data_IF_133464680956
#
_entry.id   IF_133464680956
#
_cell.length_a   1.000
_cell.length_b   1.000
_cell.length_c   1.000
_cell.angle_alpha   90.00
_cell.angle_beta   90.00
_cell.angle_gamma   90.00
#
_symmetry.space_group_name_H-M   'P 1'
#
loop_
_entity.id
_entity.type
_entity.pdbx_description
1 polymer ?
#
# COMPACT_ATOMS: atom_id res chain seq x y z
N UNK A 1 5.87 13.98 -17.37
CA UNK A 1 5.75 12.26 -17.84
C UNK A 1 4.17 12.19 -18.55
N UNK A 2 3.76 11.37 -19.08
CA UNK A 2 2.29 11.68 -19.96
C UNK A 2 1.09 11.16 -19.17
N UNK A 3 -0.13 11.67 -18.80
CA UNK A 3 -0.71 10.58 -18.03
C UNK A 3 -1.26 9.56 -17.78
N UNK A 4 -0.83 8.64 -19.13
CA UNK A 4 -0.98 7.50 -19.18
C UNK A 4 0.03 6.38 -18.63
N UNK A 5 1.62 7.49 -18.45
CA UNK A 5 2.56 6.92 -17.96
C UNK A 5 2.78 6.96 -16.22
N UNK A 6 1.81 7.31 -16.04
CA UNK A 6 1.25 8.26 -14.38
C UNK A 6 0.47 6.91 -13.64
N UNK A 7 -0.57 6.75 -14.69
CA UNK A 7 -1.18 5.71 -14.77
C UNK A 7 -0.63 4.33 -14.36
N UNK A 8 0.25 4.11 -15.06
CA UNK A 8 0.81 2.72 -15.06
C UNK A 8 1.79 2.58 -13.75
N UNK A 9 2.44 3.78 -13.59
CA UNK A 9 3.03 3.83 -12.51
C UNK A 9 2.62 3.01 -11.15
N UNK A 10 1.29 4.15 -11.19
CA UNK A 10 0.71 3.98 -10.07
C UNK A 10 -0.16 2.37 -9.94
N UNK A 11 -0.66 1.85 -10.95
CA UNK A 11 -1.33 0.66 -10.94
C UNK A 11 -0.28 -0.36 -10.88
N UNK A 12 1.11 -0.13 -11.26
CA UNK A 12 2.30 -1.26 -11.09
C UNK A 12 2.67 -1.74 -9.48
N UNK A 13 3.12 -0.41 -8.69
CA UNK A 13 2.81 -0.15 -7.26
C UNK A 13 1.48 -0.20 -6.40
N UNK A 14 0.47 -0.16 -7.01
CA UNK A 14 -1.02 -0.50 -5.99
C UNK A 14 -1.23 -2.41 -6.42
N UNK A 15 -0.77 -2.78 -7.73
CA UNK A 15 -1.03 -4.16 -8.32
C UNK A 15 0.09 -5.17 -6.99
N UNK A 16 1.37 -5.09 -6.91
CA UNK A 16 2.06 -5.14 -6.53
C UNK A 16 1.95 -5.39 -5.07
N UNK A 17 1.85 -4.53 -4.26
CA UNK A 17 1.62 -4.30 -2.96
C UNK A 17 0.32 -4.70 -2.58
N UNK A 18 -0.67 -4.71 -3.50
CA UNK A 18 -1.97 -5.36 -2.94
C UNK A 18 -1.99 -6.71 -2.74
N UNK A 19 -1.30 -7.12 -3.96
CA UNK A 19 -0.88 -8.73 -3.92
C UNK A 19 0.06 -9.12 -2.60
N UNK A 20 1.07 -8.53 -2.40
CA UNK A 20 2.25 -8.88 -1.40
C UNK A 20 1.35 -8.87 -0.58
N UNK A 21 0.80 -7.54 0.21
CA UNK A 21 0.13 -7.60 0.99
C UNK A 21 -1.27 -8.29 1.70
N UNK A 22 -1.67 -8.92 1.09
CA UNK A 22 -2.25 -10.34 1.42
C UNK A 22 -1.70 -11.51 1.84
N UNK A 23 -0.52 -11.79 1.52
CA UNK A 23 0.33 -12.73 1.63
C UNK A 23 1.31 -13.15 2.51
N UNK A 24 2.01 -11.97 3.12
CA UNK A 24 3.11 -11.46 3.72
C UNK A 24 2.48 -11.31 5.41
N UNK A 25 3.50 -11.39 5.99
CA UNK A 25 3.52 -10.87 7.85
C UNK A 25 2.77 -9.50 7.82
N UNK A 26 2.01 -8.64 8.38
CA UNK A 26 1.59 -7.37 8.85
C UNK A 26 2.53 -6.62 9.57
N UNK A 27 3.72 -7.05 9.90
CA UNK A 27 4.83 -6.36 10.62
C UNK A 27 5.52 -5.75 9.12
N UNK A 28 5.54 -6.70 8.31
CA UNK A 28 6.31 -6.28 6.67
C UNK A 28 5.52 -5.59 5.87
N UNK A 29 4.46 -5.34 6.03
CA UNK A 29 3.27 -4.49 5.32
C UNK A 29 3.26 -2.92 6.29
N UNK A 30 3.31 -3.07 7.48
CA UNK A 30 3.93 -1.81 8.42
C UNK A 30 4.84 -1.38 7.80
N UNK A 31 6.15 -2.33 7.72
CA UNK A 31 7.62 -1.29 7.25
C UNK A 31 7.39 -0.64 6.06
N UNK A 32 6.80 -1.60 5.25
CA UNK A 32 6.69 -0.99 3.91
C UNK A 32 5.70 0.70 3.42
N UNK A 33 4.50 0.12 4.25
CA UNK A 33 3.85 1.44 4.51
C UNK A 33 4.95 2.70 5.26
N UNK A 34 5.89 2.69 5.65
CA UNK A 34 6.57 3.44 6.34
C UNK A 34 7.54 4.06 5.33
N UNK A 35 7.80 2.88 4.62
CA UNK A 35 8.98 3.11 3.55
C UNK A 35 8.41 4.00 2.90
N UNK A 36 7.21 3.91 2.11
CA UNK A 36 6.55 4.56 1.18
C UNK A 36 6.36 5.97 1.27
N UNK A 37 5.75 5.99 2.89
CA UNK A 37 5.89 7.55 3.30
C UNK A 37 7.10 7.87 3.15
N UNK A 38 7.76 7.66 3.42
CA UNK A 38 9.32 8.75 3.93
C UNK A 38 9.72 8.73 2.46
N UNK A 39 9.41 7.95 1.60
CA UNK A 39 9.88 7.87 0.14
C UNK A 39 9.08 9.18 -0.54
N UNK A 40 7.48 9.23 -0.48
CA UNK A 40 6.94 10.20 -0.66
C UNK A 40 7.27 11.73 -0.10
N UNK A 41 8.06 11.61 1.21
CA UNK A 41 8.08 12.69 1.92
C UNK A 41 9.23 13.70 1.39
N UNK A 42 10.50 12.50 1.35
CA UNK A 42 11.51 12.85 0.32
C UNK A 42 11.11 12.98 -1.03
N UNK A 43 10.96 12.35 -1.80
CA UNK A 43 11.03 12.14 -3.99
C UNK A 43 9.52 13.29 -4.30
N UNK A 44 8.76 14.13 -3.17
CA UNK A 44 7.44 14.35 -3.61
C UNK A 44 6.23 13.23 -4.05
N UNK A 45 5.51 13.61 -4.90
CA UNK A 45 3.92 12.95 -5.23
C UNK A 45 4.94 12.00 -6.23
N UNK A 46 4.88 10.79 -5.71
CA UNK A 46 5.79 9.63 -6.60
C UNK A 46 4.24 8.57 -6.71
N UNK A 47 3.76 8.51 -8.50
CA UNK A 47 2.33 7.99 -8.65
C UNK A 47 2.58 5.96 -7.61
N UNK A 48 3.81 5.59 -8.16
CA UNK A 48 4.31 4.44 -7.86
C UNK A 48 4.27 4.32 -5.94
N UNK A 49 4.65 5.14 -5.39
CA UNK A 49 5.29 5.38 -3.82
C UNK A 49 3.35 5.28 -3.49
N UNK A 50 2.76 6.02 -3.75
CA UNK A 50 1.42 6.47 -3.80
C UNK A 50 -0.07 4.93 -3.77
N UNK A 51 0.70 4.64 -4.53
CA UNK A 51 0.16 2.66 -4.99
C UNK A 51 0.26 1.73 -4.13
N UNK A 52 1.58 1.93 -3.56
CA UNK A 52 2.23 1.40 -2.18
C UNK A 52 1.23 1.91 -1.22
N UNK A 53 1.46 2.84 -0.55
CA UNK A 53 0.75 3.44 0.75
C UNK A 53 -0.96 2.79 0.31
N UNK A 54 -1.53 2.60 -0.83
CA UNK A 54 -3.15 2.79 -1.00
C UNK A 54 -3.15 1.52 -0.03
N UNK A 55 -2.25 0.33 -1.23
CA UNK A 55 -2.38 -0.97 -1.04
C UNK A 55 -2.11 -1.74 0.36
N UNK A 56 -1.25 -1.29 1.21
CA UNK A 56 -0.65 -1.17 2.19
C UNK A 56 -1.34 -1.05 3.63
N UNK A 57 -1.94 0.33 3.01
CA UNK A 57 -2.48 0.87 4.32
C UNK A 57 -4.20 0.79 4.45
N UNK A 58 -3.86 0.08 3.22
CA UNK A 58 -5.97 -0.46 3.33
C UNK A 58 -5.90 -1.96 3.71
N UNK A 59 -4.58 -2.53 3.35
CA UNK A 59 -4.78 -4.26 4.27
C UNK A 59 -4.61 -3.85 5.41
N UNK A 60 -3.59 -2.52 6.09
CA UNK A 60 -3.48 -2.93 7.32
C UNK A 60 -4.84 -1.61 7.64
N UNK A 61 -5.71 -1.53 7.60
CA UNK A 61 -7.05 -0.80 7.90
C UNK A 61 -8.35 -2.08 8.08
N UNK A 62 -7.85 -2.99 6.83
CA UNK A 62 -9.09 -4.25 7.01
C UNK A 62 -8.41 -5.14 8.49
N UNK A 63 -6.92 -5.16 8.13
CA UNK A 63 -6.65 -6.37 9.58
C UNK A 63 -6.86 -5.48 11.10
N UNK A 64 -6.75 -4.06 11.10
CA UNK A 64 -7.24 -3.21 12.23
C UNK A 64 -8.73 -3.31 12.60
N UNK A 65 -9.67 -3.34 11.39
CA UNK A 65 -11.15 -3.81 11.51
C UNK A 65 -11.67 -5.37 11.75
N UNK A 66 -10.66 -6.29 10.98
CA UNK A 66 -11.16 -7.64 11.64
C UNK A 66 -10.34 -7.89 13.22
N UNK A 67 -9.66 -7.23 13.37
CA UNK A 67 -9.26 -7.03 14.91
C UNK A 67 -10.12 -6.68 16.45
N UNK A 68 -10.86 -5.61 15.89
CA UNK A 68 -11.88 -4.52 16.53
C UNK A 68 -13.30 -5.18 16.15
N UNK A 69 -13.68 -5.62 15.35
CA UNK A 69 -15.00 -6.13 14.79
C UNK A 69 -14.45 -7.66 14.23
N UNK A 70 -14.42 -8.56 15.11
CA UNK A 70 -13.94 -10.11 14.40
C UNK A 70 -15.56 -10.77 14.07
N UNK A 71 -15.20 -10.93 12.67
CA UNK A 71 -16.77 -12.31 12.54
C UNK A 71 -16.35 -13.23 12.96
N UNK A 72 -17.16 -13.31 14.10
CA UNK A 72 -17.77 -14.79 14.35
C UNK A 72 -17.79 -15.45 13.41
N UNK A 73 -17.32 -16.51 12.88
CA UNK A 73 -18.48 -17.46 12.56
C UNK A 73 -18.46 -18.49 13.57
#
# INVERSE_FOLDING_TARGET
MSGISILLHFVIGFTIFSYGSGKIDSKLVFGLAIIAVIGLYIAGPHPFLFGMILATGWSLLNMGVERIFPVLD
#
